data_IF_197185860606
#
_entry.id   IF_197185860606
#
_cell.length_a   1.000
_cell.length_b   1.000
_cell.length_c   1.000
_cell.angle_alpha   90.00
_cell.angle_beta   90.00
_cell.angle_gamma   90.00
#
_symmetry.space_group_name_H-M   'P 1'
#
loop_
_entity.id
_entity.type
_entity.pdbx_description
1 polymer ?
#
# COMPACT_ATOMS: atom_id res chain seq x y z
N UNK A 1 -23.41 8.65 -0.53
CA UNK A 1 -22.25 8.92 -0.09
C UNK A 1 -21.73 7.93 0.65
N UNK A 2 -20.47 7.71 0.60
CA UNK A 2 -19.44 6.70 1.46
C UNK A 2 -19.37 7.60 2.67
N UNK A 3 -19.60 7.02 3.80
CA UNK A 3 -19.26 7.56 5.61
C UNK A 3 -17.98 7.93 5.56
N UNK A 4 -17.12 8.69 6.21
CA UNK A 4 -15.87 9.06 6.44
C UNK A 4 -15.18 8.20 7.75
N UNK A 5 -14.21 7.61 8.29
CA UNK A 5 -13.16 8.30 6.75
C UNK A 5 -13.01 7.06 5.78
N UNK A 6 -12.66 7.14 4.62
CA UNK A 6 -12.17 6.52 3.56
C UNK A 6 -11.12 6.44 3.14
N UNK A 7 -10.72 4.91 2.75
CA UNK A 7 -9.73 4.86 2.52
C UNK A 7 -9.76 3.90 0.95
N UNK A 8 -9.36 4.56 -0.26
CA UNK A 8 -9.12 3.62 -1.26
C UNK A 8 -7.87 2.98 -1.73
N UNK A 9 -8.01 1.90 -2.10
CA UNK A 9 -6.35 1.38 -2.48
C UNK A 9 -6.48 1.31 -3.93
N UNK A 10 -5.57 1.75 -4.08
CA UNK A 10 -4.75 2.38 -5.93
C UNK A 10 -3.96 0.40 -6.39
N UNK A 11 -4.75 -0.32 -7.27
CA UNK A 11 -3.92 -1.07 -7.89
C UNK A 11 -2.89 -1.04 -9.39
N UNK A 12 -2.35 -0.92 -9.32
CA UNK A 12 -1.13 -0.81 -10.50
C UNK A 12 -0.46 -2.40 -10.80
N UNK A 13 -0.87 -2.47 -12.34
CA UNK A 13 0.09 -3.51 -12.98
C UNK A 13 -0.88 -4.91 -13.08
N UNK A 14 -2.07 -4.16 -12.92
CA UNK A 14 -3.58 -6.38 -12.96
C UNK A 14 -3.52 -5.81 -14.27
N UNK A 15 -3.46 -6.81 -14.52
CA UNK A 15 -3.59 -7.26 -16.71
C UNK A 15 -5.37 -6.64 -16.74
N UNK A 16 -5.34 -5.93 -17.84
CA UNK A 16 -6.49 -5.23 -18.04
C UNK A 16 -7.09 -4.46 -16.84
N UNK A 17 -6.03 -3.27 -15.91
CA UNK A 17 -7.19 -2.84 -15.00
C UNK A 17 -5.66 -1.43 -15.61
N UNK A 18 -5.14 -0.64 -14.20
CA UNK A 18 -4.84 0.22 -14.42
C UNK A 18 -2.93 0.02 -14.82
N UNK A 19 -2.36 0.59 -15.76
CA UNK A 19 -1.02 0.35 -15.84
C UNK A 19 -0.04 0.51 -14.99
N UNK A 20 1.10 0.22 -14.73
CA UNK A 20 2.47 0.46 -13.90
C UNK A 20 2.76 1.25 -14.02
N UNK A 21 2.81 2.82 -15.06
CA UNK A 21 3.38 3.90 -15.15
C UNK A 21 3.16 5.10 -14.10
N UNK A 22 3.77 5.60 -13.90
CA UNK A 22 3.93 6.70 -13.08
C UNK A 22 3.12 7.86 -13.28
N UNK A 23 2.61 8.15 -15.15
CA UNK A 23 1.30 9.03 -15.07
C UNK A 23 -0.26 8.57 -14.67
N UNK A 24 -0.32 7.23 -15.27
CA UNK A 24 -1.66 6.76 -14.78
C UNK A 24 -1.71 7.05 -13.18
N UNK A 25 -0.90 6.03 -12.38
CA UNK A 25 -0.68 6.36 -11.09
C UNK A 25 -1.03 8.06 -9.96
N UNK A 26 -0.36 8.58 -10.80
CA UNK A 26 -0.73 10.51 -10.51
C UNK A 26 -1.48 11.17 -10.80
N UNK A 27 -2.34 10.45 -11.89
CA UNK A 27 -3.79 10.58 -12.56
C UNK A 27 -4.68 10.27 -11.10
N UNK A 28 -4.43 8.89 -11.10
CA UNK A 28 -5.55 8.43 -10.14
C UNK A 28 -5.37 9.20 -8.96
N UNK A 29 -3.85 9.22 -8.27
CA UNK A 29 -3.83 10.15 -6.44
C UNK A 29 -4.81 11.26 -6.93
N UNK A 30 -4.29 12.04 -8.00
CA UNK A 30 -5.15 13.64 -8.05
C UNK A 30 -6.61 13.36 -8.16
N UNK A 31 -7.13 12.46 -8.43
CA UNK A 31 -8.42 12.03 -8.57
C UNK A 31 -9.14 11.51 -7.09
N UNK A 32 -8.02 11.05 -5.86
CA UNK A 32 -8.45 10.73 -5.23
C UNK A 32 -8.89 12.12 -4.32
N UNK A 33 -10.59 12.41 -3.73
CA UNK A 33 -11.58 13.29 -3.10
C UNK A 33 -9.91 13.85 -1.95
N UNK A 34 -10.37 15.28 -1.95
CA UNK A 34 -9.55 15.40 -0.50
C UNK A 34 -10.30 15.35 0.64
N UNK A 35 -9.49 15.10 1.75
CA UNK A 35 -10.13 14.75 2.90
C UNK A 35 -9.82 12.63 2.95
N UNK A 36 -9.84 12.09 1.74
CA UNK A 36 -9.69 10.44 1.76
C UNK A 36 -8.32 10.53 1.67
N UNK A 37 -8.53 8.98 2.19
CA UNK A 37 -6.98 8.24 2.45
C UNK A 37 -6.98 7.59 1.22
N UNK A 38 -5.55 7.10 0.66
CA UNK A 38 -5.08 6.10 -0.49
C UNK A 38 -4.13 5.35 0.65
N UNK A 39 -4.16 4.14 -0.34
CA UNK A 39 -2.97 3.46 -0.27
C UNK A 39 -2.41 2.66 -1.89
N UNK A 40 -1.57 2.77 -2.42
CA UNK A 40 -1.13 1.45 -3.90
C UNK A 40 -0.25 0.34 -3.69
N UNK A 41 -0.64 -0.48 -4.57
CA UNK A 41 0.91 -1.35 -4.49
C UNK A 41 0.76 -1.47 -5.92
N UNK A 42 1.91 -2.23 -6.37
CA UNK A 42 2.16 -2.61 -8.06
C UNK A 42 2.34 -4.14 -7.96
N UNK A 43 2.44 -5.33 -8.69
CA UNK A 43 2.46 -5.82 -8.70
C UNK A 43 3.93 -6.56 -9.35
N UNK A 44 4.38 -7.73 -8.78
CA UNK A 44 5.21 -8.64 -8.89
C UNK A 44 6.52 -7.41 -8.96
N UNK A 45 7.76 -7.58 -9.76
CA UNK A 45 8.99 -6.88 -9.66
C UNK A 45 8.48 -5.36 -9.26
N UNK A 46 7.58 -4.76 -9.60
CA UNK A 46 7.48 -3.50 -9.47
C UNK A 46 6.64 -3.13 -8.05
N UNK A 47 6.69 -4.12 -7.21
CA UNK A 47 6.06 -3.59 -5.45
C UNK A 47 7.07 -2.53 -4.55
N UNK A 48 7.90 -2.87 -4.99
CA UNK A 48 9.06 -2.15 -4.40
C UNK A 48 9.00 -0.68 -4.40
N UNK A 49 8.81 -0.72 -5.40
CA UNK A 49 9.15 0.64 -6.71
C UNK A 49 7.56 1.46 -6.25
N UNK A 50 6.69 0.73 -6.42
CA UNK A 50 5.03 1.50 -5.59
C UNK A 50 5.10 1.44 -4.25
N UNK A 51 6.05 0.97 -3.38
CA UNK A 51 6.17 1.48 -2.04
C UNK A 51 6.97 2.94 -1.70
N UNK A 52 7.77 3.07 -2.57
CA UNK A 52 8.52 4.10 -2.83
C UNK A 52 7.67 5.21 -3.47
N UNK A 53 6.96 5.05 -4.66
CA UNK A 53 5.99 5.77 -5.35
C UNK A 53 4.79 6.50 -4.50
N UNK A 54 4.44 5.38 -3.50
CA UNK A 54 3.23 5.84 -2.80
C UNK A 54 3.89 6.88 -1.58
N UNK A 55 4.54 6.68 -1.28
CA UNK A 55 5.26 7.09 -0.07
C UNK A 55 5.67 8.42 -0.56
N UNK A 56 5.82 8.64 -1.56
CA UNK A 56 6.36 10.59 -2.17
C UNK A 56 5.26 10.64 -2.27
N UNK A 57 3.97 10.25 -2.88
CA UNK A 57 2.40 10.46 -3.22
C UNK A 57 1.87 11.74 -2.15
N UNK A 58 2.30 10.86 -0.57
CA UNK A 58 1.43 11.38 0.45
C UNK A 58 0.63 9.88 1.10
N UNK A 59 0.74 8.91 0.19
CA UNK A 59 -0.02 7.69 0.48
C UNK A 59 0.12 7.03 1.63
N UNK A 60 -0.27 5.44 1.87
CA UNK A 60 -0.10 4.16 2.64
C UNK A 60 0.38 3.00 1.34
N UNK A 61 1.21 2.22 1.95
CA UNK A 61 1.36 0.80 1.11
C UNK A 61 0.90 -0.13 1.09
N UNK A 62 1.02 -1.09 0.88
CA UNK A 62 0.47 -2.30 0.29
C UNK A 62 1.66 -3.26 -0.26
N UNK A 63 2.32 -4.33 0.90
CA UNK A 63 3.08 -5.39 0.31
C UNK A 63 2.33 -6.87 0.31
N UNK A 64 2.73 -7.61 0.14
CA UNK A 64 2.22 -9.37 0.56
C UNK A 64 2.65 -10.14 -0.88
N UNK A 65 2.82 -11.57 -0.19
CA UNK A 65 3.29 -12.90 -0.97
C UNK A 65 1.73 -12.73 -2.32
N UNK A 66 0.44 -11.96 -1.89
CA UNK A 66 -0.42 -11.32 -2.59
C UNK A 66 -0.44 -11.11 -3.98
N UNK A 67 0.76 -9.98 -4.05
CA UNK A 67 0.98 -8.97 -5.23
C UNK A 67 2.87 -9.76 -5.43
N UNK A 68 3.49 -9.72 -4.20
CA UNK A 68 4.53 -10.26 -5.16
C UNK A 68 5.23 -11.81 -4.70
N UNK A 69 5.87 -12.74 -4.98
CA UNK A 69 6.32 -13.94 -4.93
C UNK A 69 7.66 -13.59 -4.61
N UNK A 70 8.10 -12.63 -4.93
CA UNK A 70 10.16 -12.41 -5.03
C UNK A 70 10.84 -11.33 -4.30
N UNK A 71 11.72 -11.61 -3.20
CA UNK A 71 12.63 -11.30 -2.35
C UNK A 71 13.22 -10.02 -4.04
N UNK A 72 14.04 -10.87 -4.38
CA UNK A 72 14.47 -10.73 -5.40
C UNK A 72 14.72 -11.60 -6.95
N UNK A 73 14.89 -11.37 -8.15
CA UNK A 73 14.90 -12.02 -9.38
C UNK A 73 15.15 -13.48 -9.42
N UNK A 74 14.47 -14.78 -9.00
CA UNK A 74 14.78 -16.22 -8.18
C UNK A 74 14.93 -16.29 -6.86
N UNK A 75 15.03 -15.26 -6.41
CA UNK A 75 14.51 -15.62 -4.73
C UNK A 75 13.23 -15.75 -4.32
N UNK A 76 12.51 -16.36 -3.64
CA UNK A 76 10.87 -16.57 -3.18
C UNK A 76 11.47 -15.28 -1.73
N UNK A 77 10.76 -14.65 -1.28
CA UNK A 77 10.10 -13.96 -0.05
C UNK A 77 9.05 -14.57 0.78
N UNK A 78 8.89 -13.80 2.03
CA UNK A 78 8.26 -14.30 3.10
C UNK A 78 7.67 -12.63 3.41
N UNK A 79 6.10 -12.88 3.57
CA UNK A 79 5.50 -12.00 3.77
C UNK A 79 6.42 -10.94 4.62
N UNK A 80 7.00 -11.14 5.86
CA UNK A 80 8.11 -10.12 7.05
C UNK A 80 9.00 -9.90 5.82
N UNK A 81 9.64 -10.06 5.07
CA UNK A 81 10.67 -9.67 4.29
C UNK A 81 10.20 -8.52 3.33
N UNK A 82 8.99 -8.94 2.91
CA UNK A 82 8.53 -7.92 2.17
C UNK A 82 8.19 -6.72 2.88
N UNK A 83 7.65 -6.73 4.07
CA UNK A 83 7.14 -5.52 5.10
C UNK A 83 8.59 -5.35 5.49
N UNK A 84 9.59 -5.76 5.90
CA UNK A 84 10.82 -5.28 6.21
C UNK A 84 11.45 -4.25 5.33
N UNK A 85 11.17 -4.84 4.12
CA UNK A 85 11.72 -4.01 2.93
C UNK A 85 11.23 -3.08 2.59
N UNK A 86 10.09 -2.47 2.91
CA UNK A 86 8.97 -1.73 2.63
C UNK A 86 9.21 -0.73 3.86
N UNK A 87 9.06 -1.21 5.01
CA UNK A 87 9.28 -0.09 6.01
C UNK A 87 10.73 0.27 5.58
N UNK A 88 12.04 -0.15 5.50
CA UNK A 88 12.90 0.46 5.24
C UNK A 88 12.51 1.50 4.05
N UNK A 89 12.14 1.06 2.96
CA UNK A 89 12.11 2.64 2.00
C UNK A 89 11.10 3.57 2.42
N UNK A 90 10.08 3.24 3.23
CA UNK A 90 9.63 4.74 3.64
C UNK A 90 10.38 5.05 4.92
N UNK A 91 10.44 4.40 5.66
CA UNK A 91 11.60 5.41 6.47
C UNK A 91 12.62 6.09 6.02
N UNK A 92 13.31 5.72 5.09
CA UNK A 92 14.51 6.48 4.04
C UNK A 92 14.11 7.55 3.52
N UNK A 93 12.85 7.64 2.90
CA UNK A 93 12.09 8.64 2.68
C UNK A 93 11.88 9.82 3.43
N UNK A 94 12.08 9.45 4.88
CA UNK A 94 11.61 10.55 5.74
C UNK A 94 10.09 10.38 6.30
N UNK A 95 9.41 9.46 6.23
CA UNK A 95 7.92 8.66 6.46
C UNK A 95 8.33 8.22 8.25
N UNK A 96 6.91 7.45 9.06
CA UNK A 96 7.46 7.14 9.47
C UNK A 96 5.67 5.46 9.49
N UNK A 97 6.22 4.91 9.76
CA UNK A 97 5.41 3.32 9.69
C UNK A 97 3.97 4.05 11.33
N UNK A 98 3.01 3.49 10.91
CA UNK A 98 2.24 3.54 11.63
C UNK A 98 1.86 2.25 12.52
N UNK A 99 1.49 2.40 13.61
CA UNK A 99 1.33 1.30 14.64
C UNK A 99 -0.03 0.78 14.38
N UNK A 100 -1.03 -0.84 14.92
CA UNK A 100 -2.42 -1.31 14.54
C UNK A 100 -3.35 -0.11 15.13
N UNK A 101 -2.62 0.09 16.34
CA UNK A 101 -3.35 1.16 17.11
C UNK A 101 -4.11 2.42 16.51
N UNK A 102 -2.92 3.00 15.89
CA UNK A 102 -2.66 4.48 15.17
C UNK A 102 -3.50 4.05 14.39
N UNK A 103 -3.74 2.82 12.92
CA UNK A 103 -4.29 2.58 11.86
C UNK A 103 -5.73 2.69 12.50
N UNK A 104 -6.36 1.91 13.68
CA UNK A 104 -7.64 2.00 14.25
C UNK A 104 -8.23 3.67 14.43
N UNK A 105 -7.58 4.05 15.08
CA UNK A 105 -7.46 5.90 15.57
C UNK A 105 -7.95 6.36 14.10
N UNK A 106 -7.03 6.57 13.44
CA UNK A 106 -7.10 7.33 12.35
C UNK A 106 -8.33 6.78 10.91
N UNK A 107 -8.77 5.48 11.10
CA UNK A 107 -9.36 4.63 10.24
C UNK A 107 -11.23 4.55 10.76
N UNK A 108 -10.97 4.79 12.30
CA UNK A 108 -12.05 4.78 13.01
C UNK A 108 -12.81 3.24 13.02
N UNK A 109 -11.86 2.60 13.28
CA UNK A 109 -11.98 0.76 13.09
C UNK A 109 -12.41 0.42 14.60
N UNK A 110 -12.91 -0.63 14.56
CA UNK A 110 -13.52 -1.28 16.05
C UNK A 110 -12.70 -2.67 16.14
N UNK A 111 -11.69 -2.36 17.10
CA UNK A 111 -10.78 -4.31 17.00
C UNK A 111 -12.24 -5.07 17.34
N UNK A 112 -11.84 -5.81 16.24
CA UNK A 112 -12.62 -7.14 16.53
C UNK A 112 -11.69 -8.81 17.39
N UNK A 113 -12.32 -8.77 18.09
CA UNK A 113 -11.37 -10.27 17.98
C UNK A 113 -11.76 -11.39 17.05
N UNK A 114 -11.03 -12.66 16.22
CA UNK A 114 -10.94 -13.18 15.70
C UNK A 114 -12.21 -14.34 16.06
N UNK A 115 -13.32 -14.61 15.25
CA UNK A 115 -14.04 -15.41 15.58
C UNK A 115 -13.28 -16.65 15.96
N UNK A 116 -13.74 -17.12 16.82
CA UNK A 116 -13.25 -18.80 17.07
C UNK A 116 -13.76 -19.76 15.92
N UNK A 117 -13.04 -20.52 15.75
CA UNK A 117 -13.12 -21.28 14.32
C UNK A 117 -14.30 -22.75 15.05
#
# INVERSE_FOLDING_TARGET
MIPEPVLVQLCMGVPWGAPDDLNTFMAMVNNVPAGWHFSAFGLGRNEMAYVAAATIAGGNVRVGLEDNLWLEKGVLATNAQLVERAATIVENLGARVITPAEVRARLKLDKRAPVAK
#
